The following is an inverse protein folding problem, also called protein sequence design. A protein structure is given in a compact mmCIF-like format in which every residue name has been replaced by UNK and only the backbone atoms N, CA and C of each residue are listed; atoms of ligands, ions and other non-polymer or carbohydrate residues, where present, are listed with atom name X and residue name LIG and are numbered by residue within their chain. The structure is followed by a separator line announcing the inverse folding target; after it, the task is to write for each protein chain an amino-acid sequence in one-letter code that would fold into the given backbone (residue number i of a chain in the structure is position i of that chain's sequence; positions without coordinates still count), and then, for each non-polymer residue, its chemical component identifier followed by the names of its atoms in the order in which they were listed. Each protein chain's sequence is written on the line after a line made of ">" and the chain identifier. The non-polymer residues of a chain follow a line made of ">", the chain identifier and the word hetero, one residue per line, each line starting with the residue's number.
data_IF_053809508581
#
_entry.id   IF_053809508581
#
_cell.length_a   1.000
_cell.length_b   1.000
_cell.length_c   1.000
_cell.angle_alpha   90.00
_cell.angle_beta   90.00
_cell.angle_gamma   90.00
#
_symmetry.space_group_name_H-M   'P 1'
#
loop_
_entity.id
_entity.type
_entity.pdbx_description
1 polymer ?
#
# COMPACT_ATOMS: atom_id res chain seq x y z
N UNK A 1 -16.01 -0.24 -17.29
CA UNK A 1 -14.51 -0.95 -16.82
C UNK A 1 -15.31 -2.05 -18.11
N UNK A 2 -13.91 -2.83 -18.69
CA UNK A 2 -14.17 -3.90 -19.65
C UNK A 2 -13.55 -5.20 -18.54
N UNK A 3 -12.67 -4.76 -17.63
CA UNK A 3 -12.54 -5.85 -16.97
C UNK A 3 -13.52 -5.87 -15.29
N UNK A 4 -13.72 -6.98 -15.29
CA UNK A 4 -14.58 -7.02 -13.70
C UNK A 4 -13.96 -7.20 -12.75
N UNK A 5 -14.66 -6.67 -11.20
CA UNK A 5 -13.61 -6.89 -10.08
C UNK A 5 -13.59 -8.45 -9.72
N UNK A 6 -13.55 -9.43 -10.49
CA UNK A 6 -13.45 -10.46 -9.68
C UNK A 6 -12.22 -10.95 -10.56
N UNK A 7 -12.43 -10.01 -11.95
CA UNK A 7 -11.19 -11.22 -12.15
C UNK A 7 -10.16 -9.55 -12.29
N UNK A 8 -10.20 -8.77 -11.66
CA UNK A 8 -9.41 -7.59 -10.86
C UNK A 8 -8.34 -7.98 -9.38
N UNK A 9 -9.45 -8.55 -8.75
CA UNK A 9 -8.73 -9.20 -7.73
C UNK A 9 -8.35 -10.53 -8.37
N UNK A 10 -8.64 -11.51 -9.13
CA UNK A 10 -7.81 -12.56 -9.36
C UNK A 10 -6.03 -11.75 -10.05
N UNK A 11 -5.94 -10.90 -10.63
CA UNK A 11 -5.07 -10.37 -10.74
C UNK A 11 -3.80 -9.92 -10.00
N UNK A 12 -4.74 -9.49 -8.69
CA UNK A 12 -3.72 -9.13 -7.38
C UNK A 12 -3.38 -10.59 -7.07
N UNK A 13 -4.10 -11.22 -6.61
CA UNK A 13 -4.00 -12.60 -5.82
C UNK A 13 -3.03 -13.56 -6.85
N UNK A 14 -2.75 -13.48 -8.13
CA UNK A 14 -1.55 -13.71 -8.82
C UNK A 14 -0.09 -12.94 -8.72
N UNK A 15 -0.74 -11.86 -8.30
CA UNK A 15 0.51 -11.38 -8.28
C UNK A 15 1.37 -11.55 -6.72
N UNK A 16 0.34 -11.83 -5.88
CA UNK A 16 0.87 -11.91 -4.45
C UNK A 16 2.32 -12.65 -4.37
N UNK A 17 2.60 -13.65 -5.24
CA UNK A 17 3.58 -14.74 -5.02
C UNK A 17 4.76 -13.77 -5.28
N UNK A 18 4.78 -12.61 -6.32
CA UNK A 18 5.74 -11.88 -6.17
C UNK A 18 6.11 -10.71 -5.36
N UNK A 19 5.31 -10.83 -4.10
CA UNK A 19 4.98 -9.39 -3.51
C UNK A 19 6.46 -9.43 -2.12
N UNK A 20 7.30 -8.32 -2.41
CA UNK A 20 8.01 -7.87 -1.62
C UNK A 20 8.47 -6.68 -0.67
N UNK A 21 8.85 -6.45 0.10
CA UNK A 21 9.13 -4.93 0.71
C UNK A 21 9.94 -4.32 -0.12
N UNK A 22 9.45 -3.16 -0.57
CA UNK A 22 10.46 -2.39 -1.09
C UNK A 22 10.23 -0.88 -0.51
N UNK A 23 10.85 0.01 -1.07
CA UNK A 23 11.30 1.65 -0.20
C UNK A 23 10.91 1.75 1.15
N UNK A 24 11.38 2.21 1.77
CA UNK A 24 10.94 2.94 2.60
C UNK A 24 11.44 4.26 2.81
N UNK A 25 10.14 5.20 2.90
CA UNK A 25 10.04 6.74 2.63
C UNK A 25 9.84 7.45 4.16
N UNK A 26 10.65 8.62 4.34
CA UNK A 26 10.26 9.02 5.33
C UNK A 26 9.40 10.64 4.65
N UNK A 27 8.50 11.06 5.26
CA UNK A 27 8.30 12.41 4.52
C UNK A 27 8.28 13.31 6.03
N UNK A 28 8.89 14.23 5.73
CA UNK A 28 9.53 15.59 6.76
C UNK A 28 7.60 16.35 6.43
N UNK A 29 7.15 16.96 7.64
CA UNK A 29 6.23 18.42 6.86
C UNK A 29 6.69 19.22 8.19
N UNK A 30 7.20 20.16 7.93
CA UNK A 30 8.12 21.08 8.91
C UNK A 30 7.59 21.46 10.04
N UNK A 31 6.26 21.70 10.13
CA UNK A 31 5.37 21.68 11.56
C UNK A 31 5.15 20.70 11.76
N UNK A 32 4.89 19.37 11.03
CA UNK A 32 3.83 18.40 11.41
C UNK A 32 4.71 16.98 12.47
N UNK A 33 5.49 16.97 11.62
CA UNK A 33 7.02 15.61 11.68
C UNK A 33 7.51 15.07 11.20
N UNK A 34 8.05 13.88 11.07
CA UNK A 34 7.69 12.79 9.82
C UNK A 34 6.69 11.51 10.19
N UNK A 35 6.55 11.32 8.92
CA UNK A 35 5.35 9.94 8.61
C UNK A 35 6.52 9.09 8.14
N UNK A 36 6.21 7.62 7.86
CA UNK A 36 6.73 6.69 7.32
C UNK A 36 5.87 5.65 6.35
N UNK A 37 6.51 5.82 5.35
CA UNK A 37 5.67 4.58 4.63
C UNK A 37 6.76 4.04 4.03
N UNK A 38 5.81 2.62 3.86
CA UNK A 38 6.74 1.24 3.19
C UNK A 38 6.35 0.95 1.79
N UNK A 39 6.42 0.31 0.88
CA UNK A 39 6.33 0.25 -0.01
C UNK A 39 6.56 -1.45 0.23
N UNK A 40 4.64 -2.03 -1.00
CA UNK A 40 4.72 -3.27 -1.32
C UNK A 40 5.18 -3.46 -3.19
N UNK A 41 6.30 -3.91 -3.17
CA UNK A 41 6.44 -4.06 -4.69
C UNK A 41 6.30 -5.56 -4.98
N UNK A 42 6.06 -5.76 -6.68
CA UNK A 42 5.51 -6.91 -7.07
C UNK A 42 6.58 -6.93 -8.38
N UNK A 43 6.34 -8.15 -9.26
CA UNK A 43 7.47 -8.42 -10.36
C UNK A 43 7.15 -6.26 -11.12
N UNK A 44 6.84 -6.09 -11.33
CA UNK A 44 6.61 -4.63 -12.11
C UNK A 44 6.85 -3.18 -11.32
N UNK A 45 7.06 -3.59 -9.78
CA UNK A 45 7.24 -2.33 -9.39
C UNK A 45 6.76 -1.92 -7.78
N UNK A 46 6.34 -0.76 -7.58
CA UNK A 46 5.65 -0.60 -6.12
C UNK A 46 4.33 -0.31 -6.52
N UNK A 47 3.40 -1.23 -6.01
CA UNK A 47 1.49 -1.68 -6.16
C UNK A 47 0.87 -1.08 -4.93
N UNK A 48 1.69 -1.07 -3.44
CA UNK A 48 1.01 -0.54 -2.68
C UNK A 48 2.12 -0.22 -1.39
N UNK A 49 1.07 0.47 -0.16
CA UNK A 49 2.02 1.47 0.51
C UNK A 49 1.26 1.49 1.78
N UNK A 50 1.93 0.80 3.14
CA UNK A 50 1.64 0.74 3.89
C UNK A 50 2.04 2.00 4.93
N UNK A 51 1.62 2.56 5.41
CA UNK A 51 1.51 3.72 6.29
C UNK A 51 2.14 3.16 7.89
N UNK A 52 3.08 3.64 8.27
CA UNK A 52 3.79 2.85 9.73
C UNK A 52 3.80 4.06 10.25
N UNK A 53 3.48 3.77 11.69
CA UNK A 53 3.61 4.38 13.08
C UNK A 53 5.08 4.44 13.18
N UNK A 54 5.80 5.99 12.92
CA UNK A 54 7.13 6.02 13.28
C UNK A 54 7.48 5.60 14.46
N UNK A 55 6.79 5.56 15.77
CA UNK A 55 7.37 5.18 17.00
C UNK A 55 7.38 3.53 16.84
N UNK A 56 6.30 3.56 17.18
CA UNK A 56 5.64 1.72 17.58
C UNK A 56 6.16 0.84 16.05
N UNK A 57 6.30 1.19 14.84
CA UNK A 57 6.40 0.04 13.80
C UNK A 57 4.82 -0.47 13.82
N UNK A 58 3.96 -0.38 14.10
CA UNK A 58 2.43 -0.74 13.92
C UNK A 58 2.03 0.07 12.68
N UNK A 59 1.17 -0.94 11.65
CA UNK A 59 1.02 -0.93 10.34
C UNK A 59 -0.50 -0.32 10.55
N UNK A 60 -0.40 1.04 10.16
CA UNK A 60 -1.80 2.31 10.53
C UNK A 60 -2.45 1.50 9.55
N UNK A 61 -4.12 1.99 10.15
CA UNK A 61 -5.12 1.82 9.15
C UNK A 61 -5.42 2.69 7.55
N UNK A 62 -5.71 2.34 6.79
CA UNK A 62 -5.55 3.12 5.29
C UNK A 62 -6.30 4.66 5.57
N UNK A 63 -5.40 5.38 5.40
CA UNK A 63 -5.44 6.80 5.58
C UNK A 63 -5.24 7.63 6.82
N UNK A 64 -4.91 6.72 7.62
CA UNK A 64 -4.63 7.24 8.79
C UNK A 64 -3.13 7.44 8.94
N UNK A 65 -2.93 8.76 8.84
CA UNK A 65 -1.68 9.27 9.20
C UNK A 65 -0.83 9.49 10.63
N UNK A 66 0.32 9.26 10.60
CA UNK A 66 0.90 9.57 12.50
C UNK A 66 2.05 10.65 11.81
N UNK A 67 2.13 11.75 12.56
CA UNK A 67 3.30 12.69 12.57
C UNK A 67 4.12 12.53 13.45
N UNK A 68 5.42 12.57 13.98
CA UNK A 68 6.30 12.10 15.02
C UNK A 68 7.41 13.17 14.78
N UNK A 69 8.07 13.97 15.65
CA UNK A 69 9.23 14.77 15.70
C UNK A 69 10.33 14.12 15.64
N UNK A 70 10.34 12.69 15.82
CA UNK A 70 11.40 12.05 16.03
C UNK A 70 11.36 10.53 15.20
N UNK A 71 12.36 10.03 14.80
CA UNK A 71 11.99 8.20 14.11
C UNK A 71 12.72 7.95 15.20
N UNK A 72 12.06 6.90 16.06
CA UNK A 72 12.13 5.92 17.24
C UNK A 72 12.74 4.96 16.05
N UNK A 73 12.05 4.37 15.90
CA UNK A 73 12.25 3.24 14.85
C UNK A 73 13.67 3.11 13.43
N UNK A 74 14.56 2.10 14.14
CA UNK A 74 15.73 2.17 12.26
C UNK A 74 15.33 1.65 11.39
N UNK A 75 15.28 2.19 9.68
CA UNK A 75 14.58 2.04 8.76
C UNK A 75 14.61 0.33 8.73
N UNK A 76 15.72 -0.75 8.92
CA UNK A 76 16.01 -1.84 9.13
C UNK A 76 14.59 -2.85 9.77
N UNK A 77 14.56 -2.14 11.16
CA UNK A 77 13.44 -2.44 12.09
C UNK A 77 11.67 -2.47 11.26
N UNK A 78 12.08 -1.35 10.73
CA UNK A 78 10.68 -0.88 9.75
C UNK A 78 10.13 -1.87 8.57
N UNK A 79 11.43 -2.38 7.83
CA UNK A 79 11.25 -3.43 6.54
C UNK A 79 10.76 -4.96 7.09
N UNK A 80 11.60 -4.88 8.64
CA UNK A 80 10.92 -6.18 9.25
C UNK A 80 9.97 -6.62 9.28
N UNK A 81 9.51 -5.42 10.32
CA UNK A 81 8.17 -5.75 10.61
C UNK A 81 6.91 -5.59 9.64
N UNK A 82 7.73 -5.02 7.86
CA UNK A 82 6.48 -5.35 7.18
C UNK A 82 6.52 -6.51 6.81
N UNK A 83 7.81 -7.15 6.16
CA UNK A 83 7.71 -8.59 6.06
C UNK A 83 7.74 -9.60 6.48
N UNK A 84 7.18 -9.35 7.69
CA UNK A 84 6.41 -10.67 8.74
C UNK A 84 5.01 -10.03 8.58
N UNK A 85 4.68 -9.13 8.45
CA UNK A 85 3.27 -8.63 8.42
C UNK A 85 2.54 -8.61 6.22
N UNK A 86 3.61 -8.92 5.60
CA UNK A 86 3.78 -8.99 4.18
C UNK A 86 2.27 -10.55 3.73
N UNK A 87 3.03 -11.37 4.55
CA UNK A 87 1.95 -12.87 4.36
C UNK A 87 0.88 -12.88 4.68
N UNK A 88 0.85 -12.26 6.25
CA UNK A 88 -0.56 -12.35 6.58
C UNK A 88 -1.75 -11.33 6.04
N UNK A 89 -1.02 -10.05 5.25
CA UNK A 89 -2.35 -9.28 4.38
C UNK A 89 -3.18 -10.13 3.65
N UNK A 90 -4.47 -9.75 3.86
CA UNK A 90 -5.65 -10.59 3.04
C UNK A 90 -5.94 -9.72 1.87
N UNK A 91 -6.50 -9.89 0.83
CA UNK A 91 -6.79 -9.33 -0.37
C UNK A 91 -8.12 -9.52 -0.02
N UNK A 92 -9.28 -8.46 0.31
CA UNK A 92 -10.58 -8.22 0.43
C UNK A 92 -11.35 -8.58 -0.89
N UNK A 93 -12.67 -9.02 -0.21
CA UNK A 93 -13.13 -10.10 -1.12
C UNK A 93 -13.98 -8.62 -2.33
N UNK A 94 -14.36 -7.66 -1.40
CA UNK A 94 -14.71 -6.78 -2.70
C UNK A 94 -14.26 -5.76 -3.33
N UNK A 95 -13.81 -5.47 -4.78
CA UNK A 95 -13.39 -4.27 -5.16
C UNK A 95 -14.24 -3.56 -5.76
N UNK A 96 -13.97 -2.00 -5.57
CA UNK A 96 -14.88 -0.51 -5.90
C UNK A 96 -14.15 -0.09 -7.04
N UNK A 97 -14.46 0.34 -7.92
CA UNK A 97 -13.86 1.55 -8.65
C UNK A 97 -13.83 2.67 -8.42
N UNK A 98 -12.18 3.17 -8.94
CA UNK A 98 -11.37 4.21 -8.95
C UNK A 98 -10.95 5.24 -9.81
N UNK A 99 -11.05 6.76 -9.65
CA UNK A 99 -10.75 7.80 -10.36
C UNK A 99 -11.71 8.17 -11.94
N UNK A 100 -12.72 8.06 -11.34
CA UNK A 100 -13.73 7.70 -12.60
C UNK A 100 -14.10 6.59 -13.43
N UNK A 101 -14.00 5.13 -12.88
CA UNK A 101 -14.01 4.20 -13.03
C UNK A 101 -12.39 3.66 -14.02
N UNK A 102 -11.61 4.19 -14.12
CA UNK A 102 -10.04 4.18 -14.72
C UNK A 102 -9.68 2.84 -13.97
N UNK A 103 -9.65 2.36 -12.96
CA UNK A 103 -9.25 1.14 -12.25
C UNK A 103 -9.75 0.37 -11.23
N UNK A 104 -9.62 -0.41 -10.84
CA UNK A 104 -10.19 -1.01 -9.77
C UNK A 104 -9.41 -1.13 -8.20
N UNK A 105 -9.65 -0.94 -7.22
CA UNK A 105 -9.55 -0.54 -6.15
C UNK A 105 -9.05 -2.04 -5.61
N UNK A 106 -8.39 -2.87 -5.00
CA UNK A 106 -8.96 -3.84 -4.19
C UNK A 106 -7.97 -3.79 -3.02
N UNK A 107 -8.81 -4.08 -1.89
CA UNK A 107 -8.27 -3.69 -0.39
C UNK A 107 -7.68 -4.61 -0.24
N UNK A 108 -6.39 -4.38 0.82
CA UNK A 108 -5.39 -5.22 1.98
C UNK A 108 -5.83 -4.85 3.09
N UNK A 109 -6.60 -6.01 3.73
CA UNK A 109 -6.65 -5.89 5.00
C UNK A 109 -5.44 -6.47 6.21
N UNK A 110 -5.43 -6.12 7.08
CA UNK A 110 -4.59 -6.49 8.47
C UNK A 110 -5.26 -7.11 9.07
N UNK A 111 -5.54 -8.54 10.02
CA UNK A 111 -6.46 -8.53 10.87
C UNK A 111 -8.19 -8.37 11.29
N UNK A 112 -8.24 -7.95 9.78
CA UNK A 112 -9.86 -7.09 9.57
C UNK A 112 -9.37 -5.78 9.67
N UNK A 113 -8.31 -5.08 9.60
CA UNK A 113 -8.38 -3.93 9.44
C UNK A 113 -7.91 -3.60 8.24
N UNK A 114 -8.62 -2.26 6.78
CA UNK A 114 -7.70 -2.34 6.25
C UNK A 114 -6.85 -1.34 6.06
N UNK A 115 -5.70 -1.37 5.50
CA UNK A 115 -4.37 -0.68 5.51
C UNK A 115 -3.81 -0.37 4.49
N UNK A 116 -4.37 -0.83 3.51
CA UNK A 116 -4.16 -0.36 2.02
C UNK A 116 -4.94 -0.69 0.87
N UNK A 117 -4.73 -0.40 -0.25
CA UNK A 117 -5.41 -0.91 -1.74
C UNK A 117 -4.37 -1.20 -2.94
N UNK A 118 -4.34 -2.31 -3.69
CA UNK A 118 -3.75 -2.41 -4.73
C UNK A 118 -4.79 -1.78 -6.01
N UNK A 119 -4.21 -0.90 -6.75
CA UNK A 119 -4.98 -0.70 -7.81
C UNK A 119 -4.72 -1.58 -9.70
N UNK A 120 -6.10 -1.97 -10.03
CA UNK A 120 -5.55 -2.71 -11.82
C UNK A 120 -6.50 -1.68 -12.71
N UNK A 121 -5.82 -1.35 -13.69
CA UNK A 121 -6.50 -0.64 -14.40
C UNK A 121 -7.95 -1.61 -15.04
N UNK A 122 -9.07 -0.71 -15.28
CA UNK A 122 -10.17 -1.20 -15.07
C UNK A 122 -10.83 -1.14 -16.60
N UNK A 123 -9.70 -1.20 -17.83
CA UNK A 123 -9.59 -1.53 -18.91
C UNK A 123 -8.66 -2.65 -19.40
N UNK A 124 -7.83 -2.95 -19.04
CA UNK A 124 -6.54 -4.03 -19.41
C UNK A 124 -6.27 -5.02 -18.27
N UNK A 125 -6.78 -4.76 -17.14
CA UNK A 125 -6.50 -5.69 -16.38
C UNK A 125 -4.99 -5.48 -15.64
N UNK A 126 -4.59 -4.88 -15.81
CA UNK A 126 -2.99 -4.77 -15.88
C UNK A 126 -2.60 -4.24 -13.94
N UNK A 127 -1.93 -4.44 -13.29
CA UNK A 127 -1.45 -3.78 -11.94
C UNK A 127 -0.55 -2.64 -12.34
N UNK A 128 -1.56 -1.57 -11.51
CA UNK A 128 -0.94 -0.12 -12.36
C UNK A 128 0.25 -0.03 -10.59
N UNK A 129 1.53 0.40 -11.04
CA UNK A 129 2.64 1.29 -10.09
C UNK A 129 1.87 2.05 -9.35
N UNK A 130 2.15 2.45 -7.79
CA UNK A 130 1.89 3.49 -7.80
C UNK A 130 3.16 4.67 -7.70
N UNK A 131 2.57 5.86 -8.00
CA UNK A 131 3.54 6.84 -7.64
C UNK A 131 4.94 7.38 -6.71
N UNK A 132 6.33 7.48 -6.56
CA UNK A 132 7.13 6.93 -5.40
C UNK A 132 7.27 8.26 -5.08
N UNK A 133 7.51 9.45 -6.14
CA UNK A 133 7.44 10.63 -5.92
C UNK A 133 6.16 11.49 -5.80
N UNK A 134 6.56 12.30 -4.44
CA UNK A 134 5.48 13.38 -4.38
C UNK A 134 4.32 13.59 -5.09
N UNK A 135 3.76 12.83 -5.73
CA UNK A 135 2.41 13.96 -6.14
C UNK A 135 1.20 14.15 -5.42
N UNK A 136 1.01 16.02 -5.07
CA UNK A 136 -0.53 16.21 -4.59
C UNK A 136 -1.27 15.92 -5.61
N UNK A 137 -2.08 14.93 -5.59
CA UNK A 137 -2.93 14.73 -6.51
C UNK A 137 -4.25 14.77 -5.91
N UNK A 138 -5.40 15.49 -6.06
CA UNK A 138 -6.76 16.16 -5.84
C UNK A 138 -7.29 14.72 -6.06
#
# INVERSE_FOLDING_TARGET
>A
PRVSAAAAKQVVEQSRTSWHVGKVQQQWEEDEGVEVRVFINAAIGPIAKLAVNPQTGAILPYRVEVYTATLAMPRQTLVQKVKEVLPKLQIGAEAWLGGHGRYWRIPLFLEGTLVSTVKVDAATGELLIINTRKRYDD
#
